data_IF_424602365057
#
_entry.id   IF_424602365057
#
_cell.length_a   1.000
_cell.length_b   1.000
_cell.length_c   1.000
_cell.angle_alpha   90.00
_cell.angle_beta   90.00
_cell.angle_gamma   90.00
#
_symmetry.space_group_name_H-M   'P 1'
#
loop_
_entity.id
_entity.type
_entity.pdbx_description
1 polymer ?
#
# COMPACT_ATOMS: atom_id res chain seq x y z
N UNK A 1 -35.16 -53.86 -14.18
CA UNK A 1 -35.70 -52.70 -15.02
C UNK A 1 -35.47 -52.22 -13.40
N UNK A 2 -34.02 -51.41 -13.12
CA UNK A 2 -34.16 -50.89 -11.54
C UNK A 2 -34.31 -49.67 -11.95
N UNK A 3 -35.35 -48.82 -10.51
CA UNK A 3 -35.51 -47.79 -9.97
C UNK A 3 -34.98 -46.83 -9.51
N UNK A 4 -33.79 -45.63 -9.96
CA UNK A 4 -33.35 -44.96 -9.03
C UNK A 4 -34.01 -43.81 -8.46
N UNK A 5 -34.61 -43.75 -7.31
CA UNK A 5 -34.92 -42.64 -6.81
C UNK A 5 -33.82 -41.65 -6.10
N UNK A 6 -33.42 -40.31 -6.63
CA UNK A 6 -33.25 -39.49 -5.83
C UNK A 6 -33.56 -38.44 -5.82
N UNK A 7 -34.22 -38.18 -4.40
CA UNK A 7 -34.61 -37.07 -4.15
C UNK A 7 -34.16 -35.77 -3.34
N UNK A 8 -33.36 -34.87 -4.39
CA UNK A 8 -32.87 -33.98 -4.16
C UNK A 8 -34.16 -32.88 -3.38
N UNK A 9 -33.78 -33.03 -2.11
CA UNK A 9 -34.49 -31.64 -1.08
C UNK A 9 -33.47 -30.43 -0.98
N UNK A 10 -34.01 -29.89 -1.99
CA UNK A 10 -33.39 -28.51 -2.02
C UNK A 10 -34.44 -27.53 -0.95
N UNK A 11 -34.04 -27.53 0.10
CA UNK A 11 -34.32 -26.68 1.34
C UNK A 11 -33.80 -25.45 0.91
N UNK A 12 -34.54 -24.08 0.27
CA UNK A 12 -34.45 -23.02 0.29
C UNK A 12 -34.18 -22.77 1.93
N UNK A 13 -33.33 -22.41 2.31
CA UNK A 13 -33.11 -21.55 3.21
C UNK A 13 -33.20 -20.18 3.75
N UNK A 14 -34.11 -20.40 4.18
CA UNK A 14 -35.54 -18.99 4.45
C UNK A 14 -34.29 -18.35 5.31
N UNK A 15 -33.40 -17.13 5.07
CA UNK A 15 -32.75 -16.30 5.92
C UNK A 15 -33.12 -14.90 5.36
N UNK A 16 -32.96 -14.43 6.81
CA UNK A 16 -33.21 -12.86 6.92
C UNK A 16 -31.46 -12.58 7.36
N UNK A 17 -31.22 -11.32 6.75
CA UNK A 17 -29.20 -10.76 6.49
C UNK A 17 -29.55 -9.22 6.99
N UNK A 18 -29.39 -9.03 9.02
CA UNK A 18 -29.51 -7.67 8.83
C UNK A 18 -28.16 -7.08 9.18
N UNK A 19 -27.93 -5.64 8.61
CA UNK A 19 -27.01 -5.26 8.86
C UNK A 19 -26.57 -3.76 9.70
N UNK A 20 -25.66 -3.19 10.84
CA UNK A 20 -26.24 -2.09 10.68
C UNK A 20 -24.18 -1.58 11.29
N UNK A 21 -24.12 -0.30 10.31
CA UNK A 21 -22.39 0.74 10.73
C UNK A 21 -22.86 1.32 10.93
N UNK A 22 -21.96 2.06 11.71
CA UNK A 22 -21.12 3.36 11.96
C UNK A 22 -20.04 3.51 11.64
N UNK A 23 -19.53 4.77 10.97
CA UNK A 23 -18.11 4.81 11.56
C UNK A 23 -17.79 6.56 11.17
N UNK A 24 -17.04 7.01 11.96
CA UNK A 24 -17.35 8.32 13.08
C UNK A 24 -15.78 9.17 12.59
N UNK A 25 -15.96 9.50 11.64
CA UNK A 25 -14.17 10.47 11.19
C UNK A 25 -14.41 11.72 12.21
N UNK A 26 -13.27 12.21 13.03
CA UNK A 26 -13.13 13.54 13.65
C UNK A 26 -11.35 14.68 12.92
N UNK A 27 -11.60 15.36 12.86
CA UNK A 27 -10.45 16.45 12.41
C UNK A 27 -10.89 17.88 12.89
N UNK A 28 -9.40 18.20 13.83
CA UNK A 28 -9.64 19.07 14.87
C UNK A 28 -8.03 20.13 14.43
N UNK A 29 -8.14 20.71 14.15
CA UNK A 29 -6.66 21.83 14.01
C UNK A 29 -7.05 23.54 14.31
N UNK A 30 -6.03 23.82 15.01
CA UNK A 30 -5.84 25.11 15.09
C UNK A 30 -4.29 25.48 14.59
N UNK A 31 -4.10 26.69 13.89
CA UNK A 31 -3.22 27.35 13.54
C UNK A 31 -2.93 28.79 13.74
N UNK A 32 -1.81 29.56 14.17
CA UNK A 32 -1.16 30.63 13.81
C UNK A 32 -0.24 30.74 12.78
N UNK A 33 -0.58 31.65 12.13
CA UNK A 33 -0.12 32.54 10.80
C UNK A 33 0.27 33.90 11.25
N UNK A 34 1.80 34.05 10.97
CA UNK A 34 2.28 35.52 11.24
C UNK A 34 2.81 36.15 9.71
N UNK A 35 2.77 36.86 9.05
CA UNK A 35 3.15 37.70 8.36
C UNK A 35 3.81 38.84 7.87
N UNK A 36 4.75 38.97 7.44
CA UNK A 36 5.70 40.60 7.46
C UNK A 36 6.54 40.80 6.43
N UNK A 37 7.01 41.99 6.39
CA UNK A 37 7.55 42.46 5.11
C UNK A 37 8.62 43.47 5.76
N UNK A 38 10.11 43.27 5.34
CA UNK A 38 10.46 44.44 6.36
C UNK A 38 11.64 44.31 5.01
N UNK A 39 11.48 45.59 4.33
CA UNK A 39 12.72 45.97 2.94
C UNK A 39 12.75 45.30 2.16
N UNK A 40 13.21 44.07 1.98
CA UNK A 40 13.57 43.34 0.76
C UNK A 40 13.46 41.93 1.24
N UNK A 41 13.19 41.55 2.59
CA UNK A 41 12.30 40.45 3.33
C UNK A 41 11.18 40.17 3.70
N UNK A 42 10.95 39.01 3.44
CA UNK A 42 9.22 38.23 3.43
C UNK A 42 9.54 37.15 3.91
N UNK A 43 8.76 37.46 5.26
CA UNK A 43 8.62 36.15 6.45
C UNK A 43 7.24 35.74 6.38
N UNK A 44 6.78 34.53 6.30
CA UNK A 44 6.10 33.67 6.95
C UNK A 44 6.08 32.62 7.66
N UNK A 45 5.56 32.79 8.73
CA UNK A 45 6.03 31.39 9.99
C UNK A 45 4.44 31.11 10.11
N UNK A 46 4.37 29.97 10.26
CA UNK A 46 3.12 28.91 10.50
C UNK A 46 3.15 27.86 11.77
N UNK A 47 2.92 27.90 12.86
CA UNK A 47 2.62 27.19 13.53
C UNK A 47 1.04 26.67 13.97
N UNK A 48 1.16 24.87 14.08
CA UNK A 48 -0.61 24.61 14.14
C UNK A 48 -0.55 23.35 14.51
N UNK A 49 -1.29 22.52 15.44
CA UNK A 49 -1.98 21.74 15.66
C UNK A 49 -3.05 20.85 15.02
N UNK A 50 -2.82 19.64 14.85
CA UNK A 50 -3.89 18.41 14.37
C UNK A 50 -4.12 17.36 14.94
N UNK A 51 -5.39 16.72 14.84
CA UNK A 51 -5.88 15.83 15.69
C UNK A 51 -6.70 15.02 14.65
N UNK A 52 -6.19 14.00 14.28
CA UNK A 52 -7.38 13.19 13.42
C UNK A 52 -7.62 11.92 14.04
N UNK A 53 -9.30 11.82 13.94
CA UNK A 53 -9.50 9.84 14.41
C UNK A 53 -10.37 9.40 13.19
N UNK A 54 -10.72 8.15 13.66
CA UNK A 54 -11.49 7.02 13.29
C UNK A 54 -11.64 6.15 14.58
N UNK A 55 -13.28 6.31 13.99
CA UNK A 55 -13.93 5.06 15.06
C UNK A 55 -14.82 3.90 14.41
N UNK A 56 -15.22 2.94 13.98
CA UNK A 56 -16.39 2.36 13.88
C UNK A 56 -16.12 1.16 14.37
N UNK A 57 -17.70 0.61 13.97
CA UNK A 57 -18.24 -0.65 14.53
C UNK A 57 -19.21 -1.33 13.47
N UNK A 58 -19.01 -2.50 12.81
CA UNK A 58 -20.21 -2.90 12.07
C UNK A 58 -21.03 -4.41 13.26
N UNK A 59 -22.05 -4.80 12.85
CA UNK A 59 -23.04 -5.52 13.32
C UNK A 59 -23.55 -6.65 12.13
N UNK A 60 -23.49 -7.41 12.48
CA UNK A 60 -24.33 -8.35 10.83
C UNK A 60 -25.21 -9.40 11.74
N UNK A 61 -26.63 -9.56 11.61
CA UNK A 61 -27.06 -10.91 12.07
C UNK A 61 -27.77 -11.74 11.28
N UNK A 62 -28.05 -12.35 10.81
CA UNK A 62 -28.63 -14.01 10.20
C UNK A 62 -29.38 -14.53 11.08
N UNK A 63 -30.68 -14.82 10.60
CA UNK A 63 -31.72 -15.63 11.05
C UNK A 63 -32.10 -16.73 9.95
N UNK A 64 -32.04 -17.89 9.96
CA UNK A 64 -32.29 -18.73 9.28
C UNK A 64 -33.57 -19.46 9.94
N UNK A 65 -34.12 -20.22 8.56
CA UNK A 65 -35.72 -20.99 8.55
C UNK A 65 -36.23 -20.30 9.31
N UNK A 66 -36.74 -19.11 8.34
CA UNK A 66 -37.84 -18.21 8.49
C UNK A 66 -39.08 -18.58 8.00
N UNK A 67 -40.48 -18.68 8.71
CA UNK A 67 -41.95 -19.13 8.63
C UNK A 67 -42.08 -18.58 6.88
N UNK A 68 -42.20 -17.14 6.93
CA UNK A 68 -41.71 -16.51 5.68
C UNK A 68 -40.79 -15.44 5.53
N UNK A 69 -40.64 -15.13 3.69
CA UNK A 69 -39.60 -14.44 3.57
C UNK A 69 -40.76 -12.87 3.24
N UNK A 70 -41.70 -13.15 3.43
CA UNK A 70 -42.68 -11.58 3.13
C UNK A 70 -41.97 -10.41 4.14
N UNK A 71 -41.56 -9.37 3.41
CA UNK A 71 -41.03 -8.24 4.03
C UNK A 71 -41.45 -7.84 5.50
N UNK A 72 -42.92 -7.99 5.59
CA UNK A 72 -43.49 -7.29 7.25
C UNK A 72 -42.91 -8.56 8.29
N UNK A 73 -42.70 -9.90 7.62
CA UNK A 73 -42.57 -10.95 8.73
C UNK A 73 -41.18 -11.13 8.54
N UNK A 74 -40.16 -10.89 7.47
CA UNK A 74 -38.83 -11.43 7.05
C UNK A 74 -37.78 -10.52 8.34
N UNK A 75 -37.80 -10.73 9.34
CA UNK A 75 -36.69 -9.71 10.78
C UNK A 75 -36.37 -10.96 11.46
N UNK A 76 -34.74 -11.00 12.03
CA UNK A 76 -33.96 -11.61 12.41
C UNK A 76 -34.58 -11.96 13.52
N UNK A 77 -35.53 -11.70 14.83
CA UNK A 77 -36.69 -11.83 15.50
C UNK A 77 -37.08 -13.22 15.25
N UNK A 78 -37.49 -13.33 13.89
CA UNK A 78 -38.57 -14.38 13.55
C UNK A 78 -38.35 -15.48 13.33
N UNK A 79 -36.34 -15.78 12.74
CA UNK A 79 -35.84 -17.14 12.84
C UNK A 79 -35.98 -18.06 13.95
N UNK A 80 -35.39 -19.33 13.54
CA UNK A 80 -35.97 -20.48 14.24
C UNK A 80 -34.83 -20.34 15.74
N UNK A 81 -35.23 -20.92 17.13
CA UNK A 81 -34.96 -20.99 18.17
C UNK A 81 -33.17 -21.60 17.70
N UNK A 82 -32.22 -20.83 18.59
CA UNK A 82 -30.93 -21.60 18.57
C UNK A 82 -30.25 -21.56 16.73
N UNK A 83 -30.78 -20.94 15.58
CA UNK A 83 -30.78 -20.48 13.79
C UNK A 83 -30.32 -19.02 14.07
N UNK A 84 -30.31 -18.44 15.35
CA UNK A 84 -30.00 -16.95 14.94
C UNK A 84 -28.24 -16.69 15.99
N UNK A 85 -27.66 -16.23 14.29
CA UNK A 85 -26.37 -15.69 14.60
C UNK A 85 -25.89 -14.16 14.40
N UNK A 86 -25.12 -13.69 15.14
CA UNK A 86 -24.83 -12.36 15.46
C UNK A 86 -23.41 -12.06 15.72
N UNK A 87 -22.33 -11.16 14.64
CA UNK A 87 -21.13 -10.85 14.94
C UNK A 87 -21.05 -9.27 14.84
N UNK A 88 -20.22 -9.02 15.33
CA UNK A 88 -19.77 -7.91 15.42
C UNK A 88 -18.30 -7.29 15.82
N UNK A 89 -17.88 -6.82 14.88
CA UNK A 89 -16.35 -6.20 14.46
C UNK A 89 -16.10 -4.24 14.72
N UNK A 90 -15.18 -4.18 15.83
CA UNK A 90 -14.98 -2.97 16.34
C UNK A 90 -13.66 -2.84 15.26
N UNK A 91 -14.17 -1.55 14.47
CA UNK A 91 -12.83 -0.92 13.23
C UNK A 91 -11.57 -0.69 14.00
N UNK A 92 -11.88 -0.45 15.28
CA UNK A 92 -10.37 0.01 15.89
C UNK A 92 -11.04 1.53 16.25
N UNK A 93 -9.18 1.64 16.46
CA UNK A 93 -8.94 3.41 17.29
C UNK A 93 -7.94 3.64 16.26
N UNK A 94 -8.13 4.32 15.42
CA UNK A 94 -6.95 5.12 14.50
C UNK A 94 -7.12 6.52 15.01
N UNK A 95 -6.05 7.05 15.83
CA UNK A 95 -6.33 8.18 16.05
C UNK A 95 -4.38 8.96 15.73
N UNK A 96 -4.55 10.06 15.37
CA UNK A 96 -3.22 10.64 14.38
C UNK A 96 -3.12 12.05 15.66
N UNK A 97 -2.06 12.32 16.11
CA UNK A 97 -2.03 13.78 16.97
C UNK A 97 -0.54 14.23 16.37
N UNK A 98 -0.80 15.43 16.18
CA UNK A 98 0.12 16.48 14.80
C UNK A 98 0.49 18.09 15.24
N UNK A 99 1.75 17.96 15.90
CA UNK A 99 2.32 19.61 15.78
C UNK A 99 3.24 20.01 14.72
N UNK A 100 3.25 20.90 14.12
CA UNK A 100 3.91 20.90 12.89
C UNK A 100 4.47 23.06 12.91
N UNK A 101 4.67 23.33 12.20
CA UNK A 101 6.15 24.74 12.07
C UNK A 101 6.35 24.74 10.60
N UNK A 102 6.00 25.83 10.19
CA UNK A 102 5.97 26.13 8.64
C UNK A 102 6.97 27.92 8.52
N UNK A 103 7.98 27.56 8.16
CA UNK A 103 9.01 28.71 7.55
C UNK A 103 9.19 29.27 6.24
N UNK A 104 8.49 29.96 6.11
CA UNK A 104 8.34 30.81 4.48
C UNK A 104 9.58 31.87 4.70
N UNK A 105 10.77 32.15 3.24
CA UNK A 105 11.23 33.52 3.34
C UNK A 105 12.01 33.70 2.14
N UNK A 106 11.66 35.13 1.85
CA UNK A 106 11.95 34.96 0.57
C UNK A 106 12.91 36.03 0.65
N UNK A 107 13.51 36.71 0.16
CA UNK A 107 15.19 38.21 -0.53
C UNK A 107 15.11 38.21 -1.54
N UNK A 108 14.84 39.56 -1.21
CA UNK A 108 14.74 40.51 -2.86
C UNK A 108 14.16 39.84 -3.86
N UNK A 109 12.64 38.76 -3.54
CA UNK A 109 12.33 37.40 -4.61
C UNK A 109 12.76 37.19 -5.65
N UNK A 110 14.28 36.88 -4.83
CA UNK A 110 15.41 35.97 -5.64
C UNK A 110 15.85 34.50 -5.01
N UNK A 111 15.71 34.80 -3.21
CA UNK A 111 16.47 33.25 -2.77
C UNK A 111 14.71 33.30 -2.35
N UNK A 112 14.80 32.10 -1.91
CA UNK A 112 13.39 31.35 -1.49
C UNK A 112 13.58 30.45 -1.21
N UNK A 113 13.70 30.47 0.68
CA UNK A 113 13.76 29.38 1.38
C UNK A 113 12.95 28.89 1.71
N UNK A 114 12.11 27.67 2.25
CA UNK A 114 10.79 26.54 2.84
C UNK A 114 11.65 26.17 3.46
N UNK A 115 10.98 25.75 5.14
CA UNK A 115 11.40 24.87 5.95
C UNK A 115 10.17 24.74 6.55
N UNK A 116 10.09 23.18 6.89
CA UNK A 116 8.76 22.56 7.43
C UNK A 116 9.37 21.70 8.62
N UNK A 117 9.35 21.64 9.72
CA UNK A 117 8.81 20.33 10.20
C UNK A 117 7.78 19.85 10.94
N UNK A 118 7.37 18.72 11.15
CA UNK A 118 6.23 17.85 11.54
C UNK A 118 6.66 16.88 12.91
N UNK A 119 5.70 16.86 13.47
CA UNK A 119 5.99 15.57 14.53
C UNK A 119 4.39 14.61 14.66
N UNK A 120 4.67 14.02 14.28
CA UNK A 120 3.35 13.06 14.21
C UNK A 120 2.76 11.68 15.48
N UNK A 121 2.28 11.79 16.03
CA UNK A 121 1.78 10.77 16.90
C UNK A 121 0.87 9.67 16.71
N UNK A 122 1.09 8.61 16.08
CA UNK A 122 -0.26 7.10 16.29
C UNK A 122 -0.38 6.38 16.72
N UNK A 123 -1.53 6.56 17.36
CA UNK A 123 -2.27 5.40 18.36
C UNK A 123 -2.16 3.58 18.11
N UNK A 124 -1.79 3.61 16.67
CA UNK A 124 -1.36 2.15 15.92
C UNK A 124 -0.02 2.04 16.41
N UNK A 125 0.90 2.18 17.17
CA UNK A 125 1.80 2.10 17.25
C UNK A 125 2.55 1.86 18.79
N UNK A 126 2.86 1.18 19.51
CA UNK A 126 3.29 0.61 20.88
C UNK A 126 3.85 1.95 21.66
N UNK A 127 3.50 2.35 22.90
CA UNK A 127 3.89 3.09 23.73
C UNK A 127 5.79 3.21 23.73
N UNK A 128 6.24 4.23 23.25
CA UNK A 128 7.44 4.54 22.94
C UNK A 128 7.49 4.96 21.69
N UNK A 129 6.90 4.11 20.68
CA UNK A 129 7.44 4.42 19.07
C UNK A 129 6.09 5.17 18.49
N UNK A 130 5.30 6.08 19.45
CA UNK A 130 4.05 6.72 18.47
C UNK A 130 4.50 7.74 17.45
N UNK A 131 5.56 8.73 17.93
CA UNK A 131 6.33 9.85 17.56
C UNK A 131 6.96 9.70 16.12
N UNK A 132 6.89 10.02 15.53
CA UNK A 132 7.79 10.55 14.29
C UNK A 132 8.29 11.62 14.07
N UNK A 133 9.45 12.43 13.44
CA UNK A 133 9.53 13.32 13.59
C UNK A 133 10.11 13.76 11.87
N UNK A 134 9.61 14.49 11.34
CA UNK A 134 9.48 15.05 9.58
C UNK A 134 10.01 16.07 9.43
N UNK A 135 10.93 16.39 9.36
CA UNK A 135 11.79 17.86 8.69
C UNK A 135 11.63 17.96 7.27
N UNK A 136 11.81 19.23 6.90
CA UNK A 136 11.50 19.33 4.75
C UNK A 136 12.11 20.51 4.84
N UNK A 137 13.12 21.13 3.85
CA UNK A 137 13.74 22.29 3.57
C UNK A 137 13.37 22.22 1.73
N UNK A 138 13.33 23.33 1.32
CA UNK A 138 13.40 23.79 -0.22
C UNK A 138 14.40 25.14 -0.40
N UNK A 139 14.98 25.27 -1.41
CA UNK A 139 15.55 26.50 -1.36
C UNK A 139 14.87 26.46 -2.76
N UNK A 140 14.66 27.66 -3.59
CA UNK A 140 14.76 28.22 -4.68
C UNK A 140 15.72 29.26 -5.25
N UNK A 141 16.55 29.57 -6.17
CA UNK A 141 17.27 30.82 -6.50
C UNK A 141 16.35 31.33 -8.15
N UNK A 142 15.64 32.21 -8.06
CA UNK A 142 15.06 33.09 -9.19
C UNK A 142 16.03 33.66 -9.87
N UNK A 143 16.93 32.85 -10.75
CA UNK A 143 17.89 33.79 -11.47
C UNK A 143 17.64 34.69 -12.77
N UNK A 144 16.80 34.79 -13.09
CA UNK A 144 15.85 35.75 -13.60
C UNK A 144 16.21 37.37 -13.33
N UNK A 145 16.45 36.99 -12.05
CA UNK A 145 16.08 38.20 -11.06
C UNK A 145 17.29 39.23 -10.71
N UNK A 146 18.64 38.57 -11.03
CA UNK A 146 19.88 38.79 -10.97
C UNK A 146 19.95 40.07 -12.27
N UNK A 147 21.02 40.91 -11.57
CA UNK A 147 21.43 42.15 -12.50
C UNK A 147 21.88 41.35 -13.57
N UNK A 148 22.81 40.59 -13.60
CA UNK A 148 23.95 39.70 -14.99
C UNK A 148 22.78 39.54 -16.06
N UNK A 149 21.49 39.01 -15.72
CA UNK A 149 20.38 38.51 -16.69
C UNK A 149 19.07 39.61 -17.10
N UNK A 150 19.32 40.67 -16.35
CA UNK A 150 18.78 41.77 -16.88
C UNK A 150 18.68 42.43 -18.21
N UNK A 151 17.47 42.40 -18.84
CA UNK A 151 17.68 43.01 -19.73
C UNK A 151 18.20 41.66 -21.54
N UNK A 152 17.85 40.41 -20.70
CA UNK A 152 17.67 39.57 -21.31
C UNK A 152 15.76 39.42 -22.28
N UNK A 153 15.79 39.56 -23.55
CA UNK A 153 14.51 39.42 -24.13
C UNK A 153 13.94 37.69 -24.62
N UNK A 154 15.04 36.80 -24.42
CA UNK A 154 14.71 35.86 -25.14
C UNK A 154 14.06 34.63 -23.88
N UNK A 155 14.80 34.85 -22.50
CA UNK A 155 14.76 34.28 -21.35
C UNK A 155 13.77 35.10 -20.40
N UNK A 156 12.82 35.13 -19.97
CA UNK A 156 11.67 35.78 -19.33
C UNK A 156 11.84 35.01 -17.48
N UNK A 157 11.89 34.21 -17.43
CA UNK A 157 12.09 33.39 -15.98
C UNK A 157 12.71 32.23 -16.07
N UNK A 158 13.94 32.26 -15.21
CA UNK A 158 14.64 31.10 -15.03
C UNK A 158 14.35 30.91 -13.12
N UNK A 159 14.45 29.60 -12.75
CA UNK A 159 14.05 29.77 -11.31
C UNK A 159 14.57 28.03 -11.29
N UNK A 160 15.74 27.82 -10.22
CA UNK A 160 16.46 26.95 -10.01
C UNK A 160 15.87 26.14 -8.44
N UNK A 161 15.95 25.02 -8.27
CA UNK A 161 15.01 24.56 -7.23
C UNK A 161 15.56 23.33 -6.85
N UNK A 162 15.85 23.11 -5.73
CA UNK A 162 16.19 21.94 -4.89
C UNK A 162 15.24 21.75 -3.38
N UNK A 163 15.12 20.81 -3.39
CA UNK A 163 14.22 20.45 -1.87
C UNK A 163 14.37 18.60 -1.46
N UNK A 164 14.74 18.40 -0.21
CA UNK A 164 14.89 17.39 0.55
C UNK A 164 13.58 17.78 2.14
N UNK A 165 13.01 16.25 1.73
CA UNK A 165 11.91 16.33 2.81
C UNK A 165 11.65 14.80 3.33
N UNK A 166 11.51 14.80 4.20
CA UNK A 166 10.69 13.04 5.04
C UNK A 166 9.35 13.67 5.44
N UNK A 167 8.31 11.85 5.46
CA UNK A 167 6.97 12.55 5.85
C UNK A 167 7.09 11.07 6.40
N UNK A 168 6.27 10.18 7.38
CA UNK A 168 6.08 9.38 7.76
C UNK A 168 4.42 8.70 7.20
N UNK A 169 4.44 7.38 6.99
CA UNK A 169 3.31 6.49 6.39
C UNK A 169 2.92 5.01 7.89
N UNK A 170 1.74 4.98 7.79
CA UNK A 170 1.72 4.13 8.63
C UNK A 170 0.28 3.70 8.55
N UNK A 171 -0.38 3.70 6.86
CA UNK A 171 -1.66 3.15 6.84
C UNK A 171 -1.49 1.61 6.92
N UNK A 172 -0.37 0.86 6.62
CA UNK A 172 -0.47 -0.75 6.60
C UNK A 172 -0.16 -1.13 7.77
N UNK A 173 -0.67 -0.67 8.96
CA UNK A 173 -0.33 -1.52 10.53
C UNK A 173 -1.61 -1.23 10.87
N UNK A 174 -2.08 -2.75 11.28
CA UNK A 174 -3.49 -2.87 11.95
C UNK A 174 -3.72 -2.22 13.31
N UNK A 175 -5.27 -2.27 13.47
CA UNK A 175 -5.55 -1.85 14.94
C UNK A 175 -5.33 -2.43 15.89
N UNK A 176 -4.58 -3.76 16.24
CA UNK A 176 -4.16 -4.84 16.45
C UNK A 176 -2.87 -5.29 16.85
N UNK A 177 -1.80 -4.72 15.82
CA UNK A 177 -0.38 -4.91 15.61
C UNK A 177 0.04 -4.81 16.62
N UNK A 178 0.52 -3.81 17.36
CA UNK A 178 1.12 -3.63 18.73
C UNK A 178 1.61 -4.84 19.64
N UNK A 179 0.80 -5.08 19.95
CA UNK A 179 -0.09 -6.05 20.82
C UNK A 179 -0.33 -7.20 20.90
N UNK A 180 0.16 -8.78 21.15
CA UNK A 180 -0.79 -9.73 20.96
C UNK A 180 -1.88 -10.01 21.61
N UNK A 181 -3.14 -10.75 20.96
CA UNK A 181 -4.12 -10.09 21.16
C UNK A 181 -5.12 -11.48 20.65
N UNK A 182 -5.99 -11.97 21.53
CA UNK A 182 -6.68 -13.49 21.13
C UNK A 182 -8.09 -13.15 21.30
N UNK A 183 -8.73 -13.81 20.34
CA UNK A 183 -9.75 -14.00 19.96
C UNK A 183 -10.69 -15.36 19.70
N UNK A 184 -12.07 -15.17 19.94
CA UNK A 184 -12.36 -16.53 19.69
C UNK A 184 -14.07 -16.24 18.56
N UNK A 185 -14.44 -17.63 18.43
CA UNK A 185 -15.50 -18.10 17.36
C UNK A 185 -16.02 -19.00 17.39
N UNK A 186 -17.33 -19.90 17.35
CA UNK A 186 -17.76 -20.74 16.84
C UNK A 186 -17.14 -21.46 16.21
N UNK A 187 -16.84 -20.41 15.11
CA UNK A 187 -16.33 -21.32 13.59
C UNK A 187 -14.89 -21.18 13.52
N UNK A 188 -14.29 -20.76 14.40
CA UNK A 188 -12.64 -20.21 14.20
C UNK A 188 -12.10 -20.73 15.52
N UNK A 189 -12.61 -21.53 16.68
CA UNK A 189 -11.53 -21.55 18.51
C UNK A 189 -13.06 -22.71 19.40
N UNK A 190 -13.90 -23.10 18.37
CA UNK A 190 -14.97 -24.13 19.28
C UNK A 190 -14.85 -25.26 18.63
N UNK A 191 -14.39 -25.99 19.22
CA UNK A 191 -14.54 -27.35 19.20
C UNK A 191 -15.59 -28.67 20.00
N UNK A 192 -16.05 -29.61 19.62
CA UNK A 192 -16.93 -30.50 19.99
C UNK A 192 -15.31 -31.56 20.51
N UNK A 193 -15.23 -31.10 21.60
CA UNK A 193 -13.98 -31.83 22.43
C UNK A 193 -14.58 -33.24 23.04
N UNK A 194 -15.94 -33.28 23.54
CA UNK A 194 -16.64 -34.21 24.31
C UNK A 194 -17.09 -35.46 22.78
N UNK A 195 -16.78 -34.88 21.92
CA UNK A 195 -17.35 -35.93 20.38
C UNK A 195 -19.02 -35.30 20.39
N UNK A 196 -19.47 -34.41 21.22
CA UNK A 196 -20.83 -33.68 20.48
C UNK A 196 -21.07 -33.40 18.96
N UNK A 197 -22.40 -33.86 18.59
CA UNK A 197 -22.61 -33.21 17.08
C UNK A 197 -23.70 -31.72 16.89
N UNK A 198 -23.93 -32.00 18.34
CA UNK A 198 -24.96 -30.62 18.73
C UNK A 198 -24.28 -29.57 19.53
N UNK A 199 -23.18 -29.61 20.02
CA UNK A 199 -22.56 -28.72 20.80
C UNK A 199 -21.14 -28.07 20.47
N UNK A 200 -20.36 -27.55 20.76
CA UNK A 200 -19.09 -27.29 21.08
C UNK A 200 -18.62 -26.43 21.91
N UNK A 201 -17.60 -26.68 22.81
CA UNK A 201 -16.77 -26.17 23.87
C UNK A 201 -15.99 -24.61 23.21
N UNK A 202 -16.46 -23.35 23.54
CA UNK A 202 -15.92 -22.21 23.39
C UNK A 202 -14.13 -22.67 23.49
N UNK A 203 -13.65 -21.91 22.91
CA UNK A 203 -12.37 -21.59 22.75
C UNK A 203 -11.93 -20.19 22.07
N UNK A 204 -10.43 -20.27 22.66
CA UNK A 204 -10.06 -18.78 21.59
C UNK A 204 -8.50 -19.25 21.52
N UNK A 205 -8.41 -18.61 20.65
CA UNK A 205 -7.08 -18.55 19.96
C UNK A 205 -6.05 -17.40 19.64
N UNK A 206 -4.72 -16.87 19.30
CA UNK A 206 -4.12 -16.12 19.22
C UNK A 206 -4.68 -15.41 17.90
N UNK A 207 -4.65 -14.41 17.40
CA UNK A 207 -5.54 -13.49 16.61
C UNK A 207 -4.75 -12.42 16.01
N UNK A 208 -3.73 -11.97 16.90
CA UNK A 208 -2.65 -10.92 16.69
C UNK A 208 -1.32 -11.55 17.60
N UNK A 209 -0.21 -11.78 16.72
CA UNK A 209 0.96 -11.69 17.33
C UNK A 209 1.43 -10.38 18.24
N UNK A 210 1.48 -9.36 17.54
CA UNK A 210 1.63 -8.08 18.09
C UNK A 210 3.50 -8.39 17.73
N UNK A 211 3.46 -6.81 18.07
CA UNK A 211 4.83 -6.20 17.62
C UNK A 211 4.96 -4.79 17.55
N UNK A 212 5.55 -4.94 19.28
CA UNK A 212 5.85 -3.45 20.25
C UNK A 212 6.72 -2.65 19.75
N UNK A 213 7.86 -3.43 18.45
CA UNK A 213 9.25 -2.26 17.85
C UNK A 213 8.47 -2.14 16.74
N UNK A 214 7.25 -2.07 15.92
CA UNK A 214 7.14 -1.33 15.16
C UNK A 214 6.73 -0.18 15.35
N UNK A 215 7.58 0.62 14.22
CA UNK A 215 7.28 2.20 14.29
C UNK A 215 7.14 2.24 12.81
N UNK A 216 7.19 3.86 12.70
CA UNK A 216 6.66 4.46 11.07
C UNK A 216 7.63 4.13 10.08
N UNK A 217 7.03 4.17 9.11
CA UNK A 217 8.05 4.19 7.62
C UNK A 217 8.75 5.42 7.44
N UNK A 218 9.22 5.54 6.49
CA UNK A 218 9.40 7.02 6.23
C UNK A 218 10.11 7.20 4.89
N UNK A 219 9.24 7.96 4.17
CA UNK A 219 9.64 8.27 3.01
C UNK A 219 10.86 9.62 3.09
N UNK A 220 11.63 9.61 2.27
CA UNK A 220 13.11 10.88 1.80
C UNK A 220 12.95 11.37 0.73
N UNK A 221 12.38 12.27 0.23
CA UNK A 221 12.08 12.58 -0.95
C UNK A 221 13.23 13.97 -1.42
N UNK A 222 14.21 13.47 -2.30
CA UNK A 222 14.99 14.81 -2.95
C UNK A 222 14.40 15.02 -4.35
N UNK A 223 14.34 16.16 -4.56
CA UNK A 223 13.65 16.79 -6.07
C UNK A 223 14.74 18.21 -6.06
N UNK A 224 15.70 18.07 -7.76
CA UNK A 224 15.98 19.07 -7.84
C UNK A 224 15.42 19.55 -9.58
N UNK A 225 15.21 20.91 -9.91
CA UNK A 225 15.07 21.06 -11.28
C UNK A 225 14.88 22.38 -11.02
N UNK A 226 14.34 22.86 -12.29
CA UNK A 226 14.07 24.37 -12.69
C UNK A 226 13.50 24.40 -13.78
N UNK A 227 12.35 26.11 -13.55
CA UNK A 227 11.27 26.02 -14.27
C UNK A 227 12.25 27.24 -15.16
N UNK A 228 11.49 27.38 -16.52
CA UNK A 228 12.10 28.49 -17.52
C UNK A 228 11.12 28.76 -18.19
N UNK A 229 11.27 29.83 -18.59
CA UNK A 229 9.78 30.33 -19.52
C UNK A 229 10.70 31.28 -20.31
N UNK A 230 10.68 31.29 -21.83
CA UNK A 230 11.72 31.61 -22.99
C UNK A 230 10.26 32.33 -24.01
N UNK A 231 10.56 33.60 -24.41
CA UNK A 231 10.29 34.29 -25.47
C UNK A 231 8.76 34.74 -24.88
N UNK A 232 8.19 34.75 -23.96
CA UNK A 232 7.44 34.91 -22.91
C UNK A 232 6.14 33.80 -23.51
N UNK A 233 6.54 32.36 -24.41
CA UNK A 233 5.48 31.34 -25.41
C UNK A 233 5.54 30.04 -24.70
N UNK A 234 7.32 29.70 -24.12
CA UNK A 234 7.33 28.51 -23.80
C UNK A 234 8.15 28.24 -22.14
N UNK A 235 6.89 27.56 -21.98
CA UNK A 235 7.13 27.25 -20.24
C UNK A 235 7.85 25.66 -20.02
N UNK A 236 8.68 25.55 -19.62
CA UNK A 236 9.93 24.18 -19.81
C UNK A 236 9.89 24.21 -18.32
N UNK A 237 10.12 22.84 -17.58
CA UNK A 237 9.95 22.71 -16.20
C UNK A 237 10.73 21.22 -16.83
N UNK A 238 12.01 20.76 -15.57
CA UNK A 238 12.80 19.62 -15.38
C UNK A 238 13.27 19.34 -14.23
N UNK A 239 12.62 18.06 -13.83
CA UNK A 239 13.08 18.10 -12.44
C UNK A 239 13.60 16.28 -12.34
N UNK A 240 14.58 16.34 -11.73
CA UNK A 240 14.66 15.01 -11.09
C UNK A 240 14.27 14.40 -9.62
N UNK A 241 13.92 13.47 -9.31
CA UNK A 241 13.20 13.39 -8.65
C UNK A 241 14.29 11.93 -8.14
N UNK A 242 13.82 11.76 -6.55
CA UNK A 242 14.52 10.32 -6.12
C UNK A 242 14.16 10.28 -4.70
N UNK A 243 13.03 9.35 -4.51
CA UNK A 243 12.05 8.80 -3.48
C UNK A 243 12.65 7.49 -2.50
N UNK A 244 13.12 7.60 -1.79
CA UNK A 244 13.62 6.78 -0.76
C UNK A 244 12.45 6.27 0.25
N UNK A 245 12.07 5.16 0.49
CA UNK A 245 11.01 4.71 1.35
C UNK A 245 12.03 3.48 2.56
N UNK A 246 12.29 3.95 3.66
CA UNK A 246 12.66 3.39 4.51
C UNK A 246 11.97 2.66 5.73
N UNK A 247 12.49 1.62 6.03
CA UNK A 247 11.54 0.98 6.91
C UNK A 247 9.98 0.90 6.58
N UNK A 248 9.89 -0.21 5.86
CA UNK A 248 8.94 -0.51 4.91
C UNK A 248 8.00 -1.30 5.67
N UNK A 249 6.80 -0.92 5.91
CA UNK A 249 5.87 -1.76 6.90
C UNK A 249 5.23 -2.47 5.71
N UNK A 250 5.18 -4.05 6.30
CA UNK A 250 5.09 -5.46 5.40
C UNK A 250 4.72 -6.06 6.26
N UNK A 251 3.69 -7.25 5.86
CA UNK A 251 3.65 -8.82 6.25
C UNK A 251 4.04 -9.49 6.36
N UNK A 252 5.22 -9.80 6.76
CA UNK A 252 6.40 -10.80 6.51
C UNK A 252 6.07 -12.88 6.64
N UNK A 253 5.66 -13.34 5.89
CA UNK A 253 4.78 -14.86 6.32
C UNK A 253 6.40 -15.20 7.10
N UNK A 254 5.36 -15.78 8.38
CA UNK A 254 6.53 -16.55 9.42
C UNK A 254 6.39 -18.11 8.99
N UNK A 255 7.10 -18.82 9.47
CA UNK A 255 7.03 -20.33 9.71
C UNK A 255 5.56 -21.20 9.91
N UNK A 256 5.10 -22.27 9.72
CA UNK A 256 3.98 -22.34 9.90
C UNK A 256 3.78 -22.83 11.46
N UNK A 257 5.28 -23.22 11.98
CA UNK A 257 5.37 -23.71 13.10
C UNK A 257 4.87 -22.69 14.16
N UNK A 258 5.10 -20.75 13.98
CA UNK A 258 4.71 -19.85 15.10
C UNK A 258 2.95 -20.18 15.11
N UNK A 259 2.66 -20.64 14.02
CA UNK A 259 1.09 -21.33 14.38
C UNK A 259 0.39 -19.69 14.60
N UNK A 260 -1.18 -18.97 15.49
CA UNK A 260 -2.04 -18.71 14.92
C UNK A 260 -2.71 -18.18 13.41
N UNK A 261 -3.55 -17.53 13.01
CA UNK A 261 -4.34 -16.90 11.65
C UNK A 261 -3.32 -16.42 11.05
N UNK A 262 -3.27 -16.49 9.40
CA UNK A 262 -2.86 -15.36 8.68
C UNK A 262 -2.62 -14.25 9.05
N UNK A 263 -3.87 -13.78 9.24
CA UNK A 263 -4.68 -12.54 10.28
C UNK A 263 -4.00 -11.83 11.22
N UNK A 264 -3.18 -12.93 11.80
CA UNK A 264 -2.36 -12.60 13.38
C UNK A 264 -1.24 -11.98 12.65
N UNK A 265 -0.26 -11.98 11.76
CA UNK A 265 1.17 -11.22 11.68
C UNK A 265 1.10 -10.13 11.53
N UNK A 266 1.95 -9.32 12.39
CA UNK A 266 2.13 -7.45 12.64
C UNK A 266 3.15 -7.23 11.58
N UNK A 267 2.51 -6.00 11.11
CA UNK A 267 3.78 -5.15 10.18
C UNK A 267 4.73 -4.70 11.10
N UNK A 268 5.61 -5.17 9.97
CA UNK A 268 7.37 -5.27 10.46
C UNK A 268 7.76 -4.41 9.48
N UNK A 269 8.64 -3.37 10.31
CA UNK A 269 9.82 -2.41 9.35
C UNK A 269 10.67 -3.32 8.67
N UNK A 270 10.19 -3.55 7.69
CA UNK A 270 11.28 -4.94 6.79
C UNK A 270 11.38 -4.79 5.20
N UNK A 271 12.69 -3.53 4.71
CA UNK A 271 12.63 -3.04 4.06
C UNK A 271 12.79 -1.68 3.55
N UNK A 272 13.57 -1.43 2.08
CA UNK A 272 14.14 -0.09 1.82
C UNK A 272 14.08 0.07 0.21
N UNK A 273 13.27 0.94 -0.62
CA UNK A 273 13.05 0.88 -1.89
C UNK A 273 12.89 2.07 -2.50
N UNK A 274 13.81 2.34 -3.26
CA UNK A 274 14.21 3.35 -4.00
C UNK A 274 13.35 3.91 -5.84
N UNK A 275 12.82 4.75 -5.86
CA UNK A 275 11.85 5.40 -6.89
C UNK A 275 12.66 6.39 -7.25
N UNK A 276 13.46 6.59 -8.91
CA UNK A 276 13.64 7.65 -9.18
C UNK A 276 13.43 7.57 -10.42
N UNK A 277 13.60 9.22 -10.91
CA UNK A 277 13.38 9.31 -12.59
C UNK A 277 13.43 10.92 -12.69
N UNK A 278 13.22 11.00 -14.20
CA UNK A 278 12.88 12.48 -14.11
C UNK A 278 11.41 12.79 -14.93
N UNK A 279 10.94 14.20 -14.33
CA UNK A 279 9.67 14.65 -14.57
C UNK A 279 9.82 15.87 -15.44
N UNK A 280 9.31 15.85 -16.82
CA UNK A 280 10.14 17.00 -17.67
C UNK A 280 8.30 17.17 -18.28
N UNK A 281 8.29 18.70 -18.29
CA UNK A 281 6.62 19.16 -18.93
C UNK A 281 7.38 20.67 -19.95
N UNK A 282 6.57 20.51 -20.92
CA UNK A 282 6.67 21.85 -22.00
C UNK A 282 5.39 21.88 -22.27
N UNK A 283 4.94 23.27 -22.09
CA UNK A 283 4.04 23.99 -22.53
C UNK A 283 4.15 25.26 -23.57
N UNK A 284 3.62 25.36 -24.74
CA UNK A 284 3.73 26.55 -25.62
C UNK A 284 1.99 26.98 -25.39
N UNK A 285 2.46 28.69 -25.05
CA UNK A 285 1.19 29.90 -25.33
C UNK A 285 1.23 30.52 -26.41
N UNK A 286 0.14 30.11 -27.31
CA UNK A 286 0.26 30.80 -28.93
C UNK A 286 -1.22 32.14 -29.02
N UNK A 287 -0.91 32.78 -29.66
CA UNK A 287 -1.83 33.47 -30.02
C UNK A 287 -2.07 33.82 -31.50
N UNK A 288 -3.26 33.49 -32.25
CA UNK A 288 -3.21 34.20 -33.79
C UNK A 288 -4.56 35.01 -33.95
N UNK A 289 -4.51 36.64 -34.47
CA UNK A 289 -5.59 37.23 -33.76
C UNK A 289 -6.29 37.11 -32.32
N UNK A 290 -7.34 37.08 -32.79
CA UNK A 290 -8.38 36.52 -31.13
C UNK A 290 -8.34 35.38 -30.82
N UNK A 291 -7.98 34.47 -31.61
CA UNK A 291 -7.77 32.66 -31.23
C UNK A 291 -6.34 32.71 -30.33
N UNK A 292 -6.55 32.46 -28.93
CA UNK A 292 -5.48 32.16 -28.27
C UNK A 292 -5.44 30.46 -28.13
N UNK A 293 -4.51 29.69 -27.92
CA UNK A 293 -3.96 28.16 -27.53
C UNK A 293 -2.83 28.16 -26.64
N UNK A 294 -2.73 26.86 -26.12
CA UNK A 294 -2.19 26.09 -25.20
C UNK A 294 -1.68 24.71 -25.64
N UNK A 295 -0.88 24.25 -26.11
CA UNK A 295 -0.09 23.20 -25.88
C UNK A 295 0.67 22.60 -25.19
N UNK A 296 0.50 21.62 -24.44
CA UNK A 296 1.60 21.18 -23.40
C UNK A 296 1.97 19.90 -23.92
N UNK A 297 2.86 19.32 -23.28
CA UNK A 297 3.47 17.38 -23.74
C UNK A 297 4.16 17.44 -22.08
N UNK A 298 3.94 16.08 -21.60
CA UNK A 298 4.97 16.03 -20.55
C UNK A 298 5.82 14.54 -20.26
N UNK A 299 6.74 14.20 -20.01
CA UNK A 299 7.32 12.97 -20.10
C UNK A 299 7.50 12.33 -18.47
N UNK A 300 7.66 11.25 -18.34
CA UNK A 300 7.77 11.09 -16.53
C UNK A 300 8.45 9.62 -17.14
N UNK A 301 9.69 9.61 -16.10
CA UNK A 301 10.13 8.37 -16.31
C UNK A 301 10.61 7.85 -14.90
N UNK A 302 10.54 6.47 -14.56
CA UNK A 302 10.51 5.66 -13.16
C UNK A 302 11.32 4.41 -12.83
N UNK A 303 12.08 4.89 -12.01
CA UNK A 303 13.47 3.35 -11.97
C UNK A 303 12.47 3.05 -10.88
N UNK A 304 11.44 2.01 -10.10
CA UNK A 304 11.48 1.29 -8.84
C UNK A 304 12.57 0.09 -8.71
N UNK A 305 13.30 0.17 -7.47
CA UNK A 305 13.95 -0.73 -6.70
C UNK A 305 13.82 -1.09 -5.54
N UNK A 306 13.86 -2.49 -5.30
CA UNK A 306 14.19 -2.98 -3.85
C UNK A 306 15.39 -2.74 -3.30
N UNK A 307 15.71 -1.99 -2.60
CA UNK A 307 17.56 -2.17 -2.03
C UNK A 307 17.89 -2.61 -0.65
N UNK A 308 16.95 -2.90 -0.01
CA UNK A 308 17.58 -3.65 1.07
C UNK A 308 15.55 -4.18 1.49
N UNK A 309 16.10 -5.61 1.91
CA UNK A 309 15.08 -6.18 2.30
C UNK A 309 15.83 -7.78 3.01
N UNK A 310 15.03 -7.82 4.48
CA UNK A 310 15.70 -9.09 5.28
C UNK A 310 15.46 -10.27 4.89
N UNK A 311 14.49 -10.65 3.91
CA UNK A 311 14.42 -11.79 3.51
C UNK A 311 13.50 -11.50 1.99
N UNK A 312 13.89 -12.72 0.88
CA UNK A 312 13.20 -12.40 0.13
C UNK A 312 11.58 -13.40 0.14
N UNK A 313 10.86 -13.12 -0.29
CA UNK A 313 9.41 -13.35 0.03
C UNK A 313 8.44 -13.16 -1.25
N UNK A 314 7.66 -14.05 -1.38
CA UNK A 314 6.50 -14.26 -2.08
C UNK A 314 5.45 -13.22 -1.91
N UNK A 315 4.32 -12.63 -2.27
CA UNK A 315 3.11 -11.87 -2.21
C UNK A 315 1.79 -12.12 -3.36
N UNK A 316 0.78 -12.90 -2.66
CA UNK A 316 -0.05 -12.93 -3.43
C UNK A 316 -0.62 -12.45 -5.03
N UNK A 317 -0.53 -13.07 -6.21
CA UNK A 317 -1.96 -12.45 -7.01
C UNK A 317 -3.44 -12.69 -6.89
N UNK A 318 -3.72 -12.11 -6.87
CA UNK A 318 -5.09 -11.84 -6.68
C UNK A 318 -5.89 -13.64 -7.61
N UNK A 319 -5.20 -14.02 -8.27
CA UNK A 319 -5.92 -15.76 -9.20
C UNK A 319 -4.94 -16.32 -9.34
N UNK A 320 -3.69 -16.27 -9.10
CA UNK A 320 -2.44 -17.34 -9.36
C UNK A 320 -1.83 -17.54 -8.11
N UNK A 321 -2.53 -17.32 -7.61
CA UNK A 321 -1.29 -17.84 -6.10
C UNK A 321 0.35 -16.74 -5.97
N UNK A 322 0.89 -16.78 -5.28
CA UNK A 322 1.87 -16.19 -5.14
C UNK A 322 3.05 -16.25 -6.01
N UNK A 323 3.01 -15.16 -7.22
CA UNK A 323 3.68 -15.22 -8.31
C UNK A 323 4.28 -14.00 -8.08
N UNK A 324 4.66 -13.29 -7.07
CA UNK A 324 4.76 -11.91 -7.12
C UNK A 324 6.26 -12.10 -6.07
N UNK A 325 7.45 -11.81 -6.61
CA UNK A 325 8.51 -12.43 -6.03
C UNK A 325 9.46 -10.82 -5.82
N UNK A 326 9.50 -10.87 -4.14
CA UNK A 326 9.97 -9.19 -3.83
C UNK A 326 11.75 -10.05 -3.32
N UNK A 327 12.67 -9.44 -3.96
CA UNK A 327 13.82 -9.49 -3.77
C UNK A 327 14.54 -8.44 -3.71
N UNK A 328 15.84 -8.11 -3.06
CA UNK A 328 16.58 -7.23 -3.29
C UNK A 328 17.25 -6.76 -4.92
N UNK A 329 17.38 -5.76 -5.43
CA UNK A 329 17.43 -5.97 -6.84
C UNK A 329 16.58 -5.68 -7.68
N UNK A 330 15.52 -6.66 -7.30
CA UNK A 330 14.45 -6.55 -8.00
C UNK A 330 13.44 -5.28 -7.87
N UNK A 331 12.20 -5.18 -8.99
CA UNK A 331 11.10 -4.10 -8.77
C UNK A 331 9.88 -4.79 -7.65
N UNK A 332 9.43 -3.87 -7.09
CA UNK A 332 7.97 -4.05 -6.63
C UNK A 332 6.70 -4.73 -7.60
N UNK A 333 6.49 -5.74 -7.11
CA UNK A 333 5.52 -5.96 -7.82
C UNK A 333 6.32 -6.81 -9.27
N UNK A 334 6.89 -7.43 -9.25
CA UNK A 334 7.79 -8.13 -9.94
C UNK A 334 7.09 -9.40 -10.08
N UNK A 335 6.90 -9.93 -11.13
CA UNK A 335 6.54 -11.16 -11.26
C UNK A 335 7.35 -12.11 -11.48
N UNK A 336 7.63 -13.23 -10.89
CA UNK A 336 8.71 -14.45 -10.80
C UNK A 336 7.96 -15.73 -11.50
N UNK A 337 8.29 -16.19 -12.43
CA UNK A 337 7.77 -17.58 -12.96
C UNK A 337 9.00 -17.92 -14.21
N UNK A 338 8.46 -19.49 -14.55
CA UNK A 338 8.81 -20.47 -15.52
C UNK A 338 8.50 -19.37 -16.84
N UNK A 339 9.86 -19.54 -17.83
CA UNK A 339 10.25 -18.75 -19.01
C UNK A 339 9.72 -20.07 -19.87
N UNK A 340 8.54 -19.75 -20.29
CA UNK A 340 8.14 -20.43 -22.01
C UNK A 340 8.99 -20.60 -23.20
N UNK A 341 9.68 -21.70 -22.88
CA UNK A 341 10.65 -21.77 -24.20
C UNK A 341 10.05 -21.83 -25.26
N UNK A 342 8.72 -22.02 -25.49
CA UNK A 342 8.07 -22.58 -26.80
C UNK A 342 7.26 -23.96 -26.67
N UNK A 343 6.86 -24.64 -27.64
CA UNK A 343 6.12 -25.96 -27.88
C UNK A 343 7.54 -27.11 -27.98
N UNK A 344 7.12 -27.76 -27.63
CA UNK A 344 7.77 -29.35 -28.16
C UNK A 344 7.45 -29.83 -28.81
N UNK A 345 8.43 -29.59 -29.99
CA UNK A 345 8.20 -29.82 -31.04
C UNK A 345 8.12 -31.07 -31.75
N UNK A 346 8.78 -32.34 -31.22
CA UNK A 346 8.70 -33.89 -31.64
C UNK A 346 9.27 -34.60 -30.57
N UNK A 347 8.98 -35.83 -30.47
CA UNK A 347 9.25 -36.21 -29.53
C UNK A 347 10.99 -36.89 -29.49
N UNK A 348 11.63 -36.67 -30.68
CA UNK A 348 13.03 -36.19 -30.52
C UNK A 348 13.65 -36.03 -29.70
N UNK A 349 12.96 -34.81 -29.85
CA UNK A 349 13.54 -33.44 -29.15
C UNK A 349 13.68 -33.58 -27.33
N UNK A 350 12.39 -34.34 -27.20
CA UNK A 350 12.12 -34.62 -25.37
C UNK A 350 13.07 -35.69 -25.37
N UNK A 351 13.82 -37.04 -26.22
CA UNK A 351 14.22 -37.92 -25.60
C UNK A 351 15.73 -37.81 -25.89
N UNK A 352 16.05 -36.72 -26.67
CA UNK A 352 17.51 -36.53 -26.61
C UNK A 352 17.53 -35.10 -25.26
N UNK A 353 16.70 -34.75 -24.54
CA UNK A 353 17.22 -34.09 -23.44
C UNK A 353 17.20 -35.28 -22.18
N UNK A 354 16.12 -36.19 -21.99
CA UNK A 354 16.51 -37.15 -21.25
C UNK A 354 17.11 -37.58 -20.85
N UNK A 355 18.00 -38.65 -22.31
CA UNK A 355 19.45 -38.60 -22.62
C UNK A 355 20.63 -37.92 -21.92
N UNK A 356 20.32 -36.55 -21.76
CA UNK A 356 21.55 -35.86 -21.03
C UNK A 356 21.37 -35.56 -19.28
N UNK A 357 20.37 -36.10 -18.79
CA UNK A 357 20.15 -35.93 -17.30
C UNK A 357 20.92 -36.52 -16.65
N UNK A 358 21.36 -36.68 -15.58
CA UNK A 358 22.51 -37.28 -14.66
C UNK A 358 21.45 -37.58 -13.51
N UNK A 359 22.26 -38.42 -13.14
CA UNK A 359 21.28 -39.75 -11.64
C UNK A 359 21.49 -38.65 -11.13
N UNK A 360 20.21 -38.79 -9.57
CA UNK A 360 19.71 -38.00 -8.47
C UNK A 360 20.93 -38.68 -7.55
N UNK A 361 20.68 -38.14 -6.52
CA UNK A 361 21.57 -38.80 -5.27
C UNK A 361 20.98 -40.14 -4.48
N UNK A 362 19.97 -40.91 -5.22
CA UNK A 362 20.00 -41.63 -5.41
C UNK A 362 19.96 -43.05 -6.20
N UNK A 363 20.41 -42.34 -7.42
CA UNK A 363 21.18 -42.35 -8.30
C UNK A 363 19.97 -43.02 -9.55
N UNK A 364 18.78 -42.72 -9.48
CA UNK A 364 17.85 -42.71 -9.89
C UNK A 364 17.84 -41.48 -11.43
N UNK A 365 17.86 -41.62 -13.09
CA UNK A 365 17.86 -40.36 -13.45
C UNK A 365 16.52 -40.08 -14.25
N UNK A 366 15.64 -39.27 -13.51
CA UNK A 366 14.60 -38.12 -13.59
C UNK A 366 14.81 -38.12 -15.22
N UNK A 367 13.60 -38.02 -15.95
CA UNK A 367 13.22 -37.56 -17.54
C UNK A 367 13.21 -35.46 -16.96
N UNK A 368 13.36 -34.85 -17.91
CA UNK A 368 14.19 -33.66 -18.59
C UNK A 368 12.43 -33.04 -17.91
N UNK A 369 11.23 -33.59 -18.17
CA UNK A 369 10.39 -33.31 -17.78
C UNK A 369 9.36 -34.46 -17.70
N UNK A 370 8.65 -34.46 -16.32
CA UNK A 370 7.76 -35.90 -16.65
C UNK A 370 6.47 -35.62 -17.20
N UNK A 371 5.76 -34.57 -17.64
CA UNK A 371 4.66 -34.55 -18.93
C UNK A 371 4.75 -33.75 -20.27
N UNK A 372 6.69 -33.84 -20.23
CA UNK A 372 6.17 -33.14 -21.77
C UNK A 372 5.85 -34.72 -23.10
N UNK A 373 4.88 -33.67 -23.96
CA UNK A 373 4.53 -34.28 -24.84
C UNK A 373 4.84 -33.22 -26.11
N UNK A 374 4.84 -34.16 -27.48
CA UNK A 374 4.80 -32.89 -28.52
C UNK A 374 3.66 -31.70 -28.43
N UNK A 375 3.62 -30.92 -28.63
CA UNK A 375 2.38 -29.73 -28.97
C UNK A 375 2.48 -29.19 -27.57
N UNK A 376 3.09 -29.93 -26.40
CA UNK A 376 2.78 -29.50 -24.97
C UNK A 376 3.58 -28.03 -25.16
N UNK A 377 3.67 -27.40 -23.94
CA UNK A 377 4.66 -26.46 -23.60
C UNK A 377 6.03 -26.75 -22.75
N UNK A 378 7.13 -26.25 -23.55
CA UNK A 378 8.28 -26.28 -22.55
C UNK A 378 8.75 -25.29 -21.36
N UNK A 379 8.64 -25.57 -20.29
CA UNK A 379 8.97 -24.81 -19.46
C UNK A 379 10.23 -24.55 -19.40
N UNK A 380 11.29 -23.30 -19.39
CA UNK A 380 12.82 -23.22 -19.19
C UNK A 380 12.36 -22.69 -17.49
N UNK A 381 13.85 -22.26 -16.65
CA UNK A 381 14.36 -22.02 -15.74
C UNK A 381 13.49 -21.02 -15.53
N UNK A 382 12.95 -21.20 -13.63
CA UNK A 382 12.66 -19.82 -12.81
C UNK A 382 12.96 -18.31 -13.23
N UNK A 383 12.67 -17.32 -13.69
CA UNK A 383 13.22 -16.08 -13.98
C UNK A 383 12.40 -15.12 -13.45
#
# INVERSE_FOLDING_TARGET
>A
MFRIHSKRRDISLRRENEGSSYSTNFNWSNTIIYKQVFGKHSVNLLGGFEQRGFTGRSINATAKNLFSLDPFYANIANGQAGQTTANSTFGGLNRIMSFFGRLDYTYADKYILGATIRRDGSSLFSTGNKWGTFPAVSLAWRVSQEEFLKGNTWLNDLKIRGSYGTSGYNANVGVNSAYAAFGGGAGSSSYPIDGSSSSVIPGYFQNSLGNNKTTWETDKVFNIGFDATFLNHFDVTVEYYKKTISDLLVNVPLPATVGGSDGAIPAVNFGKVINKGFDISANYHGASGDFTYSVGANITTIKNQITELGAPFFTTGIRNGSVVYNQVGGSIGQFYGYKVLGYWNSQAEIDALNAQQKPDLFGSTPVYQAEAAPGRSNTGRAT
#
